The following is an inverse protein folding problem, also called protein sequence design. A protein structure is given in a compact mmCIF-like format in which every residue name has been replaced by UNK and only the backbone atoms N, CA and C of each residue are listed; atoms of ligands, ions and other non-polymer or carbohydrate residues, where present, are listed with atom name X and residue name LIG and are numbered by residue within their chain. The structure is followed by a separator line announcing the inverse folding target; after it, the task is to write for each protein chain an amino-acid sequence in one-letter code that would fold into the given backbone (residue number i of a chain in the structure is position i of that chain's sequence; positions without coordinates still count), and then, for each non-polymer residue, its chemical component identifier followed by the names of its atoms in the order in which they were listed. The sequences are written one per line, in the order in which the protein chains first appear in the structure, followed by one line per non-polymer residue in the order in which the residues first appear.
data_IF_508151937525
#
_entry.id   IF_508151937525
#
_cell.length_a   1.000
_cell.length_b   1.000
_cell.length_c   1.000
_cell.angle_alpha   90.00
_cell.angle_beta   90.00
_cell.angle_gamma   90.00
#
_symmetry.space_group_name_H-M   'P 1'
#
loop_
_entity.id
_entity.type
_entity.pdbx_description
1 polymer ?
#
# COMPACT_ATOMS: atom_id res chain seq x y z
N UNK A 1 6.57 0.41 -4.65
CA UNK A 1 5.62 0.68 -4.63
C UNK A 1 4.94 -0.82 -3.81
N UNK A 2 3.69 -0.49 -3.28
CA UNK A 2 3.07 -1.61 -2.41
C UNK A 2 3.74 -2.57 -3.05
N UNK A 3 3.78 -4.34 -2.58
CA UNK A 3 4.31 -5.42 -3.35
C UNK A 3 5.10 -5.71 -4.34
N UNK A 4 5.82 -4.75 -4.22
CA UNK A 4 7.30 -4.76 -5.13
C UNK A 4 8.42 -5.17 -4.14
N UNK A 5 8.50 -4.99 -2.89
CA UNK A 5 9.46 -5.42 -2.04
C UNK A 5 8.96 -6.81 -0.59
N UNK A 6 9.76 -7.06 -0.26
CA UNK A 6 9.85 -8.21 0.52
C UNK A 6 8.75 -8.34 1.76
N UNK A 7 8.19 -7.11 2.16
CA UNK A 7 7.29 -7.31 2.87
C UNK A 7 6.13 -8.04 2.62
N UNK A 8 5.42 -8.79 3.74
CA UNK A 8 4.00 -9.66 3.19
C UNK A 8 3.07 -8.66 4.32
N UNK A 9 2.42 -8.00 3.10
CA UNK A 9 1.60 -6.39 3.66
C UNK A 9 0.72 -7.10 3.83
N UNK A 10 0.11 -7.88 3.52
CA UNK A 10 -1.30 -8.57 3.98
C UNK A 10 -0.77 -9.49 5.40
N UNK A 11 0.03 -9.91 5.73
CA UNK A 11 0.22 -10.99 7.48
C UNK A 11 0.55 -9.44 8.11
N UNK A 12 1.07 -8.43 7.94
CA UNK A 12 0.92 -7.14 8.77
C UNK A 12 -0.53 -6.31 9.11
N UNK A 13 -1.41 -6.43 7.94
CA UNK A 13 -2.52 -5.68 8.03
C UNK A 13 -3.49 -6.37 8.76
N UNK A 14 -3.24 -7.78 8.62
CA UNK A 14 -4.89 -8.67 9.77
C UNK A 14 -3.97 -8.52 10.79
N UNK A 15 -2.83 -8.74 11.28
CA UNK A 15 -2.38 -8.32 12.74
C UNK A 15 -2.89 -7.22 13.23
N UNK A 16 -3.09 -6.00 12.75
CA UNK A 16 -3.55 -4.42 12.82
C UNK A 16 -5.07 -4.62 13.23
N UNK A 17 -5.61 -5.49 12.43
CA UNK A 17 -7.01 -5.76 12.28
C UNK A 17 -7.49 -6.12 13.31
N UNK A 18 -6.72 -7.25 13.34
CA UNK A 18 -7.25 -8.16 15.07
C UNK A 18 -6.89 -7.61 16.14
N UNK A 19 -5.97 -6.65 15.98
CA UNK A 19 -5.89 -5.64 17.46
C UNK A 19 -7.15 -4.48 17.08
N UNK A 20 -7.88 -4.60 16.72
CA UNK A 20 -9.25 -3.51 16.29
C UNK A 20 -9.51 -2.32 15.63
N UNK A 21 -8.17 -2.19 14.91
CA UNK A 21 -7.75 -0.98 13.83
C UNK A 21 -8.85 -1.21 12.95
N UNK A 22 -9.67 -0.38 12.30
CA UNK A 22 -10.68 -0.15 11.34
C UNK A 22 -10.57 1.29 10.53
N UNK A 23 -9.71 1.67 10.61
CA UNK A 23 -9.18 3.17 10.16
C UNK A 23 -8.64 3.07 8.76
N UNK A 24 -8.15 4.25 7.83
CA UNK A 24 -7.56 4.73 7.04
C UNK A 24 -5.88 3.93 6.66
N UNK A 25 -5.69 3.44 5.70
CA UNK A 25 -4.28 3.03 5.49
C UNK A 25 -3.48 3.84 4.69
N UNK A 26 -2.64 4.51 5.67
CA UNK A 26 -1.49 5.62 4.65
C UNK A 26 -0.72 5.33 3.93
N UNK A 27 -0.41 5.33 2.62
CA UNK A 27 0.92 5.16 1.68
C UNK A 27 2.10 6.54 1.93
N UNK A 28 3.05 5.91 2.16
CA UNK A 28 4.24 6.74 2.34
C UNK A 28 5.38 6.28 1.76
N UNK A 29 6.32 6.31 0.83
CA UNK A 29 7.36 5.97 0.06
C UNK A 29 8.06 7.43 0.25
N UNK A 30 9.16 6.75 0.82
CA UNK A 30 10.67 7.57 0.83
C UNK A 30 11.35 7.19 -1.03
N UNK A 31 11.13 7.52 -1.59
CA UNK A 31 12.34 6.72 -2.75
C UNK A 31 12.47 8.34 -4.07
N UNK A 32 13.68 8.33 -4.79
CA UNK A 32 13.79 9.89 -5.15
C UNK A 32 13.38 9.05 -6.69
N UNK A 33 14.32 8.04 -7.20
CA UNK A 33 13.23 7.28 -8.96
C UNK A 33 11.95 7.30 -8.76
N UNK A 34 10.82 7.52 -7.93
CA UNK A 34 9.54 7.64 -7.57
C UNK A 34 9.30 9.02 -7.77
N UNK A 35 9.63 9.71 -6.67
CA UNK A 35 9.51 11.09 -7.03
C UNK A 35 9.90 11.67 -8.10
N UNK A 36 10.53 11.17 -8.67
CA UNK A 36 11.55 12.03 -10.43
C UNK A 36 10.59 11.38 -11.21
N UNK A 37 9.43 10.66 -11.31
CA UNK A 37 8.41 10.18 -12.30
C UNK A 37 6.96 11.41 -11.60
N UNK A 38 6.45 11.55 -13.29
CA UNK A 38 5.00 12.31 -13.24
C UNK A 38 4.38 11.90 -12.24
N UNK A 39 3.30 12.87 -11.22
CA UNK A 39 2.76 12.86 -10.07
C UNK A 39 1.12 11.50 -10.26
N UNK A 40 0.79 12.58 -11.60
CA UNK A 40 -0.41 11.43 -11.60
C UNK A 40 -0.19 10.01 -11.76
N UNK A 41 0.77 9.87 -13.09
CA UNK A 41 1.35 8.35 -13.08
C UNK A 41 1.62 7.74 -12.17
N UNK A 42 2.53 8.08 -11.08
CA UNK A 42 2.31 7.42 -10.00
C UNK A 42 1.44 7.43 -8.67
N UNK A 43 0.47 8.04 -8.83
CA UNK A 43 -0.78 8.03 -7.94
C UNK A 43 -1.74 7.32 -8.90
N UNK A 44 -2.00 6.97 -10.05
CA UNK A 44 -2.15 6.41 -10.78
C UNK A 44 -2.08 4.67 -10.53
N UNK A 45 -1.31 4.42 -10.76
CA UNK A 45 -0.25 2.97 -9.92
C UNK A 45 -0.63 2.83 -8.84
N UNK A 46 -0.34 4.46 -7.70
CA UNK A 46 -0.54 3.69 -6.32
C UNK A 46 -2.06 3.26 -5.59
N UNK A 47 -2.78 4.25 -6.65
CA UNK A 47 -4.30 3.53 -6.21
C UNK A 47 -4.15 2.05 -6.90
N UNK A 48 -4.41 1.50 -8.06
CA UNK A 48 -3.90 0.04 -8.36
C UNK A 48 -3.25 -0.76 -7.37
N UNK A 49 -2.33 -0.31 -6.86
CA UNK A 49 -1.52 -1.33 -5.67
C UNK A 49 -2.23 -1.34 -4.65
N UNK A 50 -2.93 -0.34 -4.43
CA UNK A 50 -3.16 -0.23 -3.16
C UNK A 50 -4.56 -1.28 -3.01
N UNK A 51 -5.65 -1.48 -4.07
CA UNK A 51 -6.38 -2.39 -4.32
C UNK A 51 -5.61 -3.55 -4.21
N UNK A 52 -5.25 -3.82 -5.21
CA UNK A 52 -4.60 -4.99 -5.69
C UNK A 52 -3.68 -5.72 -4.37
N UNK A 53 -2.88 -5.36 -3.55
CA UNK A 53 -1.86 -5.31 -2.83
C UNK A 53 -2.46 -5.04 -1.52
N UNK A 54 -2.88 -4.54 -0.29
CA UNK A 54 -3.83 -3.51 0.65
C UNK A 54 -5.03 -4.48 0.56
N UNK A 55 -5.58 -4.40 0.00
CA UNK A 55 -7.33 -4.30 -0.09
C UNK A 55 -8.07 -5.50 -0.60
N UNK A 56 -6.97 -6.11 -1.22
CA UNK A 56 -7.60 -7.58 -2.27
C UNK A 56 -8.20 -8.65 -1.54
N UNK A 57 -8.40 -8.50 -0.21
CA UNK A 57 -8.91 -9.69 0.81
C UNK A 57 -10.08 -8.90 1.85
N UNK A 58 -11.04 -10.04 1.94
CA UNK A 58 -12.04 -9.65 2.90
C UNK A 58 -11.39 -9.01 4.63
N UNK A 59 -11.98 -7.98 5.40
CA UNK A 59 -11.80 -8.06 6.50
C UNK A 59 -12.15 -9.26 7.42
#
# INVERSE_FOLDING_TARGET
MMGDGCIDIHRIRTLVEDAGYAGFIEVEILNQAIWDQPGDEVLQRMKERYLACVLNQPR
#
